data_IF_987086606549
#
_entry.id   IF_987086606549
#
_cell.length_a   1.000
_cell.length_b   1.000
_cell.length_c   1.000
_cell.angle_alpha   90.00
_cell.angle_beta   90.00
_cell.angle_gamma   90.00
#
_symmetry.space_group_name_H-M   'P 1'
#
loop_
_entity.id
_entity.type
_entity.pdbx_description
1 polymer ?
#
# COMPACT_ATOMS: atom_id res chain seq x y z
N UNK A 1 -3.12 19.33 6.52
CA UNK A 1 -2.45 18.22 7.44
C UNK A 1 -2.87 17.32 7.12
N UNK A 2 -2.60 15.94 7.02
CA UNK A 2 -3.23 14.69 7.03
C UNK A 2 -3.38 13.89 8.30
N UNK A 3 -4.52 13.41 8.48
CA UNK A 3 -4.99 12.15 9.23
C UNK A 3 -4.39 10.82 8.78
N UNK A 4 -3.86 10.33 9.48
CA UNK A 4 -3.39 8.48 9.30
C UNK A 4 -3.42 7.50 9.99
N UNK A 5 -3.79 6.76 9.52
CA UNK A 5 -4.28 5.14 10.02
C UNK A 5 -3.00 4.86 9.68
N UNK A 6 -2.00 3.93 10.83
CA UNK A 6 -1.05 3.10 10.78
C UNK A 6 -1.32 2.47 10.56
N UNK A 7 -1.00 1.19 9.53
CA UNK A 7 -1.23 -0.24 9.78
C UNK A 7 0.17 -0.95 10.46
N UNK A 8 -0.34 -2.09 11.55
CA UNK A 8 0.87 -2.74 12.08
C UNK A 8 1.51 -4.25 11.26
N UNK A 9 2.76 -4.50 11.10
CA UNK A 9 3.22 -5.96 10.58
C UNK A 9 3.52 -5.48 9.16
N UNK A 10 3.68 -6.33 8.74
CA UNK A 10 4.16 -7.43 7.70
C UNK A 10 3.22 -7.02 6.38
N UNK A 11 3.22 -7.04 5.62
CA UNK A 11 2.50 -6.90 4.14
C UNK A 11 2.33 -8.11 3.41
N UNK A 12 2.76 -9.23 4.26
CA UNK A 12 2.88 -10.77 3.51
C UNK A 12 4.01 -11.11 2.06
N UNK A 13 4.61 -10.27 1.64
CA UNK A 13 5.29 -10.05 0.54
C UNK A 13 6.58 -9.46 0.69
N UNK A 14 7.04 -9.12 2.02
CA UNK A 14 8.85 -8.09 2.25
C UNK A 14 9.70 -8.89 1.65
N UNK A 15 10.79 -7.93 1.04
CA UNK A 15 11.24 -9.15 0.21
C UNK A 15 10.91 -9.55 -1.24
N UNK A 16 11.03 -10.26 -1.83
CA UNK A 16 10.55 -11.63 -2.34
C UNK A 16 9.92 -13.08 -1.67
N UNK A 17 9.58 -12.90 -0.36
CA UNK A 17 9.11 -13.99 0.11
C UNK A 17 8.05 -14.58 -0.16
N UNK A 18 7.10 -13.71 -0.71
CA UNK A 18 5.57 -14.08 -0.64
C UNK A 18 5.59 -14.45 -2.49
N UNK A 19 6.84 -14.30 -3.23
CA UNK A 19 6.94 -14.47 -4.57
C UNK A 19 7.76 -15.57 -4.82
N UNK A 20 8.59 -16.18 -3.55
CA UNK A 20 8.73 -17.52 -3.51
C UNK A 20 7.73 -19.05 -3.76
N UNK A 21 8.21 -19.51 -4.58
CA UNK A 21 8.02 -20.64 -4.41
C UNK A 21 7.61 -21.47 -3.55
N UNK A 22 5.91 -22.15 -2.94
CA UNK A 22 5.82 -22.65 -1.29
C UNK A 22 5.22 -21.39 -0.50
N UNK A 23 5.29 -20.28 -0.63
CA UNK A 23 5.05 -19.03 0.24
C UNK A 23 4.03 -18.44 -0.18
N UNK A 24 3.10 -18.55 -1.49
CA UNK A 24 1.84 -17.82 -1.62
C UNK A 24 0.90 -18.00 -0.43
N UNK A 25 0.96 -19.18 -0.06
CA UNK A 25 -0.40 -19.06 1.07
C UNK A 25 -0.31 -18.62 1.71
N UNK A 26 0.95 -18.41 2.85
CA UNK A 26 1.63 -18.00 3.46
C UNK A 26 1.39 -16.22 3.79
N UNK A 27 2.16 -15.97 2.34
CA UNK A 27 1.79 -14.41 2.13
C UNK A 27 0.53 -14.15 2.06
N UNK A 28 -0.59 -14.83 1.80
CA UNK A 28 -1.74 -14.12 1.08
C UNK A 28 -2.28 -13.92 2.78
N UNK A 29 -1.95 -14.95 3.71
CA UNK A 29 -2.69 -15.56 5.10
C UNK A 29 -2.29 -14.56 6.09
N UNK A 30 -0.80 -13.75 6.08
CA UNK A 30 -0.52 -12.56 6.61
C UNK A 30 -1.07 -11.40 6.15
N UNK A 31 -1.31 -11.11 4.91
CA UNK A 31 -2.01 -10.25 4.29
C UNK A 31 -3.34 -9.55 4.70
N UNK A 32 -3.79 -10.67 4.84
CA UNK A 32 -5.55 -10.91 5.46
C UNK A 32 -5.76 -10.40 6.81
N UNK A 33 -4.54 -10.68 7.37
CA UNK A 33 -4.63 -10.22 8.97
C UNK A 33 -4.76 -8.98 8.85
N UNK A 34 -3.92 -7.96 8.27
CA UNK A 34 -3.69 -6.60 8.50
C UNK A 34 -4.51 -5.67 6.89
N UNK A 35 -3.77 -6.02 5.87
CA UNK A 35 -3.72 -5.10 4.73
C UNK A 35 -5.16 -5.52 4.52
N UNK A 36 -5.53 -6.57 3.94
CA UNK A 36 -7.06 -7.05 3.09
C UNK A 36 -7.75 -6.23 4.08
N UNK A 37 -7.88 -6.46 5.34
CA UNK A 37 -9.14 -5.50 6.29
C UNK A 37 -9.20 -4.40 6.29
N UNK A 38 -7.68 -3.25 6.14
CA UNK A 38 -7.75 -2.37 6.50
C UNK A 38 -7.80 -1.21 4.88
N UNK A 39 -7.47 -2.27 3.71
CA UNK A 39 -7.95 -1.58 2.56
C UNK A 39 -9.54 -1.77 2.73
N UNK A 40 -10.04 -2.93 2.63
CA UNK A 40 -11.60 -3.32 2.66
C UNK A 40 -12.39 -2.00 3.62
N UNK A 41 -11.68 -1.77 4.80
CA UNK A 41 -12.65 -0.22 5.81
C UNK A 41 -12.64 0.82 5.13
N UNK A 42 -11.35 1.06 4.08
CA UNK A 42 -10.80 2.45 4.05
C UNK A 42 -12.06 3.18 3.43
N UNK A 43 -12.08 4.69 3.64
CA UNK A 43 -13.19 5.72 2.87
C UNK A 43 -12.59 5.61 1.60
N UNK A 44 -13.77 5.39 0.78
CA UNK A 44 -13.48 6.11 -0.94
C UNK A 44 -12.74 7.15 -0.82
N UNK A 45 -11.52 7.52 -1.84
CA UNK A 45 -10.49 8.42 -1.72
C UNK A 45 -9.36 8.12 -0.72
N UNK A 46 -9.29 7.26 0.03
CA UNK A 46 -7.97 7.49 0.75
C UNK A 46 -6.75 6.67 0.07
N UNK A 47 -6.15 7.51 0.50
CA UNK A 47 -4.30 7.41 -0.05
C UNK A 47 -3.99 6.14 0.61
N UNK A 48 -3.65 5.01 0.04
CA UNK A 48 -2.69 4.22 0.58
C UNK A 48 -1.59 4.15 0.24
N UNK A 49 -0.86 4.65 1.20
CA UNK A 49 0.61 5.39 1.20
C UNK A 49 1.43 4.25 1.58
N UNK A 50 2.91 3.59 0.86
CA UNK A 50 3.37 2.61 0.81
C UNK A 50 4.29 2.85 0.30
N UNK A 51 5.72 2.92 0.80
CA UNK A 51 7.35 3.79 0.21
C UNK A 51 7.62 2.24 -0.17
N UNK A 52 7.76 0.85 0.66
CA UNK A 52 8.41 -0.67 0.03
C UNK A 52 7.17 -0.80 -1.22
N UNK A 53 8.46 -1.47 -2.02
CA UNK A 53 7.72 -2.00 -3.53
C UNK A 53 6.83 -3.88 -3.03
N UNK A 54 7.41 -3.63 -2.28
CA UNK A 54 6.59 -5.32 -1.77
C UNK A 54 4.82 -5.12 -1.22
N UNK A 55 4.83 -3.87 -0.38
CA UNK A 55 3.67 -3.40 -0.06
C UNK A 55 2.82 -2.94 -0.91
N UNK A 56 2.86 -2.48 -1.86
CA UNK A 56 2.34 -1.80 -3.16
C UNK A 56 1.90 -2.90 -4.02
N UNK A 57 2.79 -4.09 -4.44
CA UNK A 57 2.11 -5.04 -5.58
C UNK A 57 1.64 -5.69 -4.11
N UNK A 58 1.72 -6.35 -2.80
CA UNK A 58 0.94 -6.83 -2.18
C UNK A 58 -0.62 -6.38 -2.14
N UNK A 59 -0.63 -5.03 -2.19
CA UNK A 59 -2.04 -4.07 -1.89
C UNK A 59 -2.79 -4.15 -3.43
N UNK A 60 -1.90 -4.55 -4.71
CA UNK A 60 -2.45 -4.86 -5.95
C UNK A 60 -2.98 -6.66 -5.44
N UNK A 61 -2.25 -7.34 -5.60
CA UNK A 61 -2.45 -8.61 -5.42
C UNK A 61 -3.60 -9.15 -4.16
N UNK A 62 -4.04 -8.59 -3.11
CA UNK A 62 -5.10 -8.64 -2.13
C UNK A 62 -6.21 -7.94 -2.38
N UNK A 63 -6.15 -6.57 -3.29
CA UNK A 63 -7.35 -6.02 -3.29
C UNK A 63 -7.52 -4.93 -4.23
N UNK A 64 -6.64 -5.51 -5.85
CA UNK A 64 -6.58 -4.24 -7.14
C UNK A 64 -5.90 -3.38 -6.64
N UNK A 65 -5.36 -2.63 -5.06
CA UNK A 65 -5.31 -1.28 -4.86
C UNK A 65 -4.14 -0.76 -4.96
N UNK A 66 -3.66 0.19 -5.92
CA UNK A 66 -2.81 0.53 -6.01
C UNK A 66 -2.24 1.48 -4.78
N UNK A 67 -1.09 1.11 -4.21
CA UNK A 67 -0.50 2.32 -3.31
C UNK A 67 0.49 2.93 -3.76
N UNK A 68 0.78 4.21 -3.31
CA UNK A 68 1.52 5.26 -3.26
C UNK A 68 3.34 5.06 -2.68
N UNK A 69 3.93 5.71 -3.01
CA UNK A 69 5.25 6.48 -2.08
C UNK A 69 5.15 7.95 -2.06
N UNK A 70 5.38 7.94 -1.04
CA UNK A 70 5.54 9.65 -0.42
C UNK A 70 6.03 10.31 -1.39
N UNK A 71 7.07 10.19 -1.39
CA UNK A 71 7.63 11.22 -2.87
C UNK A 71 6.58 11.49 -3.90
N UNK A 72 6.17 10.59 -4.67
CA UNK A 72 4.88 10.96 -5.84
C UNK A 72 3.97 11.79 -5.10
N UNK A 73 3.29 11.08 -3.42
CA UNK A 73 2.42 12.14 -3.29
C UNK A 73 2.73 13.26 -3.08
N UNK A 74 3.75 13.89 -2.47
CA UNK A 74 3.80 15.03 -2.16
C UNK A 74 4.50 15.94 -3.73
N UNK A 75 5.14 14.78 -4.77
CA UNK A 75 5.20 15.70 -5.93
C UNK A 75 4.11 16.17 -6.64
N UNK A 76 2.68 15.38 -6.45
CA UNK A 76 1.80 15.51 -7.50
C UNK A 76 1.16 16.88 -6.61
N UNK A 77 1.06 16.73 -5.16
CA UNK A 77 0.79 17.98 -4.47
C UNK A 77 1.49 19.40 -4.89
N UNK A 78 2.89 19.43 -4.86
CA UNK A 78 4.15 20.17 -4.76
C UNK A 78 3.54 20.53 -6.77
N UNK A 79 3.36 20.33 -7.27
CA UNK A 79 3.05 20.14 -8.82
C UNK A 79 2.02 21.18 -9.08
N UNK A 80 1.12 20.52 -8.36
CA UNK A 80 -0.23 21.30 -8.61
C UNK A 80 -0.65 22.40 -7.87
N UNK A 81 0.41 22.81 -6.62
CA UNK A 81 0.66 23.80 -6.30
C UNK A 81 1.11 24.85 -6.96
N UNK A 82 2.29 24.08 -8.10
CA UNK A 82 3.16 24.84 -9.32
C UNK A 82 1.92 25.19 -10.41
N UNK A 83 1.15 25.73 -10.38
CA UNK A 83 0.29 26.07 -11.59
C UNK A 83 1.52 27.11 -12.53
N UNK A 84 1.25 27.17 -13.28
CA UNK A 84 1.95 27.63 -14.66
C UNK A 84 1.40 29.09 -14.20
N UNK A 85 1.77 30.50 -14.47
CA UNK A 85 1.19 31.44 -14.73
C UNK A 85 1.47 31.35 -16.16
#
# INVERSE_FOLDING_TARGET
GADVDVLAGCCGLAGNFGMEAGHYDVSMAIAARTLGPAIASAPAGTVLLADGFSCRTQAEHVAARRGRHLAELLAERLAGLRSPQ
#
